data_IF_105870304636
#
_entry.id   IF_105870304636
#
_cell.length_a   1.000
_cell.length_b   1.000
_cell.length_c   1.000
_cell.angle_alpha   90.00
_cell.angle_beta   90.00
_cell.angle_gamma   90.00
#
_symmetry.space_group_name_H-M   'P 1'
#
loop_
_entity.id
_entity.type
_entity.pdbx_description
1 polymer ?
#
# COMPACT_ATOMS: atom_id res chain seq x y z
N UNK A 1 29.80 17.16 41.60
CA UNK A 1 29.08 15.81 40.49
C UNK A 1 28.20 16.79 40.05
N UNK A 2 28.42 15.60 39.03
CA UNK A 2 27.56 16.08 37.27
C UNK A 2 26.34 15.92 37.07
N UNK A 3 25.80 16.83 36.57
CA UNK A 3 24.08 16.82 36.31
C UNK A 3 23.97 15.68 35.61
N UNK A 4 25.14 14.24 35.16
CA UNK A 4 24.63 13.39 34.51
C UNK A 4 24.31 12.43 36.07
N UNK A 5 25.00 12.32 36.97
CA UNK A 5 24.58 11.27 38.11
C UNK A 5 23.43 11.65 38.80
N UNK A 6 23.08 12.68 38.85
CA UNK A 6 21.45 13.38 38.85
C UNK A 6 20.25 12.76 38.07
N UNK A 7 20.22 12.88 36.66
CA UNK A 7 19.63 12.32 35.76
C UNK A 7 19.24 10.81 35.80
N UNK A 8 20.61 9.97 36.55
CA UNK A 8 20.14 8.60 36.37
C UNK A 8 19.97 8.07 37.67
N UNK A 9 19.53 8.92 39.04
CA UNK A 9 18.71 8.70 40.14
C UNK A 9 17.65 8.99 40.14
N UNK A 10 16.65 9.73 38.95
CA UNK A 10 15.61 10.29 39.03
C UNK A 10 14.37 9.18 38.98
N UNK A 11 13.43 8.99 39.88
CA UNK A 11 12.04 8.21 39.92
C UNK A 11 13.15 6.94 40.41
N UNK A 12 13.89 6.70 41.09
CA UNK A 12 14.09 4.89 41.80
C UNK A 12 14.00 5.32 43.24
N UNK A 13 13.50 4.27 43.48
CA UNK A 13 13.14 4.14 44.96
C UNK A 13 13.23 2.51 45.35
N UNK A 14 13.62 2.25 46.65
CA UNK A 14 13.71 1.08 47.35
C UNK A 14 12.28 1.03 48.61
N UNK A 15 12.05 -0.21 47.95
CA UNK A 15 11.17 -0.95 48.53
C UNK A 15 11.56 -2.61 49.71
N UNK A 16 11.58 -2.24 50.98
CA UNK A 16 12.02 -3.65 51.37
C UNK A 16 13.76 -4.17 51.00
N UNK A 17 14.25 -3.14 50.35
CA UNK A 17 16.17 -3.88 49.61
C UNK A 17 15.82 -3.82 48.23
N UNK A 18 14.84 -3.92 47.86
CA UNK A 18 14.50 -4.00 46.50
C UNK A 18 14.57 -2.70 45.77
N UNK A 19 15.39 -2.84 44.31
CA UNK A 19 15.40 -1.35 43.91
C UNK A 19 14.22 -0.99 43.09
N UNK A 20 13.55 -0.46 43.03
CA UNK A 20 12.45 0.07 41.76
C UNK A 20 12.15 1.10 41.23
N UNK A 21 12.05 1.17 39.51
CA UNK A 21 11.86 2.70 39.12
C UNK A 21 10.65 2.75 38.39
N UNK A 22 9.72 4.07 38.82
CA UNK A 22 8.40 3.50 37.45
C UNK A 22 9.10 3.88 36.19
N UNK A 23 7.72 3.38 35.78
CA UNK A 23 8.18 2.80 34.47
C UNK A 23 7.01 3.49 33.58
N UNK A 24 6.98 4.48 32.27
CA UNK A 24 6.43 5.20 31.60
C UNK A 24 6.08 3.52 30.71
N UNK A 25 4.81 3.27 30.18
CA UNK A 25 4.60 1.62 29.79
C UNK A 25 4.70 2.32 27.76
N UNK A 26 5.61 1.78 26.91
CA UNK A 26 5.09 1.96 25.88
C UNK A 26 4.39 0.80 24.77
N UNK A 27 4.19 -0.59 25.62
CA UNK A 27 4.15 -1.95 25.27
C UNK A 27 3.79 -2.06 26.24
N UNK A 28 3.36 -3.69 25.88
CA UNK A 28 2.66 -4.89 26.56
C UNK A 28 3.92 -5.06 28.08
N UNK A 29 4.95 -5.18 27.54
CA UNK A 29 5.86 -5.62 28.64
C UNK A 29 6.36 -4.77 29.83
N UNK A 30 6.23 -3.50 28.95
CA UNK A 30 6.54 -2.37 30.20
C UNK A 30 5.02 -1.94 30.76
N UNK A 31 3.89 -2.27 29.88
CA UNK A 31 2.66 -2.47 31.21
C UNK A 31 2.79 -3.22 32.19
N UNK A 32 3.23 -4.10 32.19
CA UNK A 32 3.07 -5.27 33.09
C UNK A 32 4.03 -5.19 34.38
N UNK A 33 5.09 -4.13 33.76
CA UNK A 33 6.28 -3.69 35.11
C UNK A 33 6.02 -2.85 35.67
N UNK A 34 4.90 -1.58 35.16
CA UNK A 34 4.28 -0.28 35.61
C UNK A 34 3.38 -0.90 36.43
N UNK A 35 2.36 -2.39 36.29
CA UNK A 35 1.52 -3.10 37.05
C UNK A 35 1.78 -3.39 38.23
N UNK A 36 3.95 -4.23 38.33
CA UNK A 36 4.25 -4.64 39.51
C UNK A 36 5.27 -3.67 40.36
N UNK A 37 5.27 -2.74 39.52
CA UNK A 37 5.72 -1.24 40.67
C UNK A 37 4.92 -0.89 41.41
N UNK A 38 3.47 -0.12 40.67
CA UNK A 38 2.05 -0.20 41.15
C UNK A 38 1.80 -1.32 42.88
N UNK A 39 1.88 -2.22 42.08
CA UNK A 39 1.49 -3.24 43.12
C UNK A 39 2.59 -3.49 44.49
N UNK A 40 3.62 -3.39 44.15
CA UNK A 40 4.26 -3.10 45.25
C UNK A 40 4.64 -1.67 46.22
N UNK A 41 4.40 -0.49 45.53
CA UNK A 41 4.01 0.69 46.12
C UNK A 41 2.69 0.30 47.02
N UNK A 42 1.49 -0.06 46.43
CA UNK A 42 0.03 -0.02 47.36
C UNK A 42 0.65 -1.09 48.34
N UNK A 43 1.29 -2.47 48.14
CA UNK A 43 1.39 -3.14 49.07
C UNK A 43 2.53 -2.84 50.37
N UNK A 44 3.23 -1.87 49.71
CA UNK A 44 4.14 -0.85 50.96
C UNK A 44 3.48 0.11 51.66
N UNK A 45 2.03 1.41 51.20
CA UNK A 45 1.83 1.60 51.88
C UNK A 45 0.50 1.43 52.52
N UNK A 46 0.38 0.38 52.31
CA UNK A 46 -1.26 -0.56 53.12
C UNK A 46 -0.42 -1.23 54.13
N UNK A 47 0.76 -1.31 54.21
CA UNK A 47 1.61 -2.22 55.74
C UNK A 47 2.03 -1.02 56.33
N UNK A 48 1.94 0.41 56.33
CA UNK A 48 2.22 1.41 57.10
C UNK A 48 1.64 1.30 58.32
N UNK A 49 2.37 1.53 59.41
CA UNK A 49 1.58 1.79 60.55
C UNK A 49 0.74 2.96 60.85
N UNK A 50 -0.69 3.66 61.77
CA UNK A 50 -0.65 4.83 61.43
C UNK A 50 0.04 5.93 62.07
N UNK A 51 0.80 5.65 62.39
CA UNK A 51 1.86 6.99 62.87
C UNK A 51 3.34 7.04 61.81
N UNK A 52 2.92 5.88 60.79
CA UNK A 52 3.96 6.19 59.82
C UNK A 52 3.75 7.02 59.05
N UNK A 53 5.05 8.39 58.50
CA UNK A 53 4.61 9.05 57.50
C UNK A 53 4.86 8.29 55.97
N UNK A 54 4.13 8.45 54.73
CA UNK A 54 4.01 7.83 53.81
C UNK A 54 5.49 8.32 52.85
N UNK A 55 6.44 9.24 53.53
CA UNK A 55 7.56 9.17 53.10
C UNK A 55 7.96 9.63 51.57
N UNK A 56 6.76 9.84 50.72
CA UNK A 56 6.64 10.48 49.65
C UNK A 56 5.80 9.43 48.59
N UNK A 57 5.88 8.18 48.63
CA UNK A 57 5.35 6.78 48.17
C UNK A 57 4.38 6.86 47.91
N UNK A 58 3.26 7.87 48.32
CA UNK A 58 2.23 8.31 47.90
C UNK A 58 1.85 8.86 46.53
N UNK A 59 3.04 10.11 46.65
CA UNK A 59 3.58 10.55 45.03
C UNK A 59 3.72 9.42 43.99
N UNK A 60 4.37 8.90 44.40
CA UNK A 60 5.34 7.92 43.37
C UNK A 60 3.98 6.89 43.05
N UNK A 61 3.17 6.61 43.59
CA UNK A 61 1.94 5.66 43.73
C UNK A 61 0.75 6.49 42.37
N UNK A 62 0.61 7.92 43.00
CA UNK A 62 -0.20 8.57 41.78
C UNK A 62 0.29 8.62 40.49
N UNK A 63 2.00 9.24 40.47
CA UNK A 63 2.81 9.35 39.01
C UNK A 63 2.63 8.06 38.31
N UNK A 64 2.82 7.12 39.14
CA UNK A 64 2.95 5.33 38.49
C UNK A 64 1.76 5.09 37.79
N UNK A 65 0.43 5.62 38.57
CA UNK A 65 -0.82 5.26 37.89
C UNK A 65 -1.20 6.46 36.82
N UNK A 66 -0.53 7.31 37.11
CA UNK A 66 -1.00 8.66 35.72
C UNK A 66 -0.14 8.18 34.71
N UNK A 67 1.15 7.30 34.43
CA UNK A 67 1.72 6.75 33.11
C UNK A 67 0.58 5.51 32.73
N UNK A 68 0.09 4.55 33.46
CA UNK A 68 -0.90 3.55 33.53
C UNK A 68 -2.11 4.00 32.14
N UNK A 69 -2.55 5.35 33.39
CA UNK A 69 -3.41 5.54 32.61
C UNK A 69 -3.38 6.11 31.59
N UNK A 70 -2.23 7.34 31.18
CA UNK A 70 -1.82 7.90 29.99
C UNK A 70 -1.78 6.57 28.97
N UNK A 71 -0.94 5.81 28.83
CA UNK A 71 -0.98 4.39 28.27
C UNK A 71 -2.39 3.59 27.70
N UNK A 72 -2.99 3.59 28.70
CA UNK A 72 -4.32 2.95 28.33
C UNK A 72 -5.36 3.82 27.57
N UNK A 73 -5.25 5.21 27.74
CA UNK A 73 -5.78 6.39 27.60
C UNK A 73 -5.24 6.37 25.71
N UNK A 74 -3.79 6.16 25.36
CA UNK A 74 -3.53 6.04 24.26
C UNK A 74 -4.14 5.25 23.44
N UNK A 75 -3.86 4.09 23.76
CA UNK A 75 -4.75 2.71 23.09
C UNK A 75 -5.69 3.27 22.03
N UNK A 76 -7.04 3.72 22.32
CA UNK A 76 -7.84 4.14 21.63
C UNK A 76 -7.78 5.29 20.64
N UNK A 77 -6.55 5.77 20.78
CA UNK A 77 -6.42 7.61 20.30
C UNK A 77 -5.67 7.17 18.56
N UNK A 78 -7.08 7.56 17.83
CA UNK A 78 -6.26 7.89 16.02
C UNK A 78 -6.81 9.50 15.62
N UNK A 79 -6.87 9.70 14.26
CA UNK A 79 -6.55 11.06 14.19
C UNK A 79 -7.80 11.03 13.09
N UNK A 80 -9.45 12.00 13.64
CA UNK A 80 -10.08 11.64 12.65
C UNK A 80 -10.27 12.43 11.77
N UNK A 81 -8.76 13.20 11.37
CA UNK A 81 -8.80 13.88 9.97
C UNK A 81 -8.26 12.11 9.22
N UNK A 82 -7.55 11.55 9.36
CA UNK A 82 -7.28 10.54 8.65
C UNK A 82 -8.63 9.77 8.67
N UNK A 83 -9.15 8.91 9.41
CA UNK A 83 -10.55 8.52 9.55
C UNK A 83 -11.96 8.92 8.63
N UNK A 84 -11.88 10.63 8.53
CA UNK A 84 -13.12 11.26 7.92
C UNK A 84 -12.52 11.17 6.46
N UNK A 85 -11.49 11.78 6.18
CA UNK A 85 -10.79 11.36 4.98
C UNK A 85 -10.90 10.45 4.05
N UNK A 86 -10.39 9.15 4.57
CA UNK A 86 -10.35 7.52 4.53
C UNK A 86 -11.69 7.51 3.53
N UNK A 87 -12.74 7.66 4.71
CA UNK A 87 -14.23 7.38 4.14
C UNK A 87 -14.78 8.33 3.19
N UNK A 88 -13.95 9.43 3.05
CA UNK A 88 -14.54 10.64 1.93
C UNK A 88 -14.13 9.78 0.78
N UNK A 89 -12.37 9.49 1.03
CA UNK A 89 -12.04 8.45 -0.53
C UNK A 89 -12.77 7.74 -0.87
N UNK A 90 -13.39 6.30 0.22
CA UNK A 90 -14.62 5.69 -0.37
C UNK A 90 -16.05 5.61 -1.09
N UNK A 91 -16.58 6.69 -0.10
CA UNK A 91 -17.62 7.10 -0.40
C UNK A 91 -17.64 8.02 -2.12
N UNK A 92 -16.49 8.64 -2.08
CA UNK A 92 -16.36 9.03 -3.90
C UNK A 92 -16.08 8.32 -4.70
N UNK A 93 -15.21 7.19 -3.88
CA UNK A 93 -14.87 5.89 -5.60
C UNK A 93 -16.33 5.06 -5.22
N UNK A 94 -16.95 4.86 -4.44
CA UNK A 94 -18.62 4.01 -4.61
C UNK A 94 -19.43 4.59 -5.12
N UNK A 95 -19.26 5.85 -5.32
CA UNK A 95 -20.24 6.79 -5.26
C UNK A 95 -21.40 7.01 -4.58
N UNK A 96 -21.50 6.99 -3.16
CA UNK A 96 -22.15 6.70 -2.21
C UNK A 96 -22.32 8.12 -1.61
N UNK A 97 -23.41 8.56 -0.81
CA UNK A 97 -23.54 9.57 -0.49
C UNK A 97 -22.79 9.31 1.05
N UNK A 98 -22.61 10.23 2.27
CA UNK A 98 -22.21 9.70 3.58
C UNK A 98 -23.73 9.25 4.20
N UNK A 99 -25.15 10.28 4.06
CA UNK A 99 -26.58 9.38 4.82
C UNK A 99 -26.57 8.09 4.36
N UNK A 100 -26.05 7.95 3.04
CA UNK A 100 -26.42 6.57 2.75
C UNK A 100 -26.00 5.45 3.28
N UNK A 101 -23.88 5.60 3.59
CA UNK A 101 -22.71 4.90 4.56
C UNK A 101 -23.97 4.83 5.65
N UNK A 102 -24.18 6.10 6.68
CA UNK A 102 -25.25 5.99 7.96
C UNK A 102 -26.24 5.05 8.34
N UNK A 103 -26.76 4.85 6.87
CA UNK A 103 -28.14 3.99 7.00
C UNK A 103 -27.57 2.59 6.88
N UNK A 104 -26.56 2.16 5.57
CA UNK A 104 -26.22 1.02 5.81
C UNK A 104 -25.12 0.28 6.82
N UNK A 105 -24.85 1.17 7.70
CA UNK A 105 -24.38 0.60 9.26
C UNK A 105 -25.36 0.48 9.94
N UNK A 106 -26.04 1.63 9.99
CA UNK A 106 -27.25 1.58 11.02
C UNK A 106 -27.16 2.18 11.82
N UNK A 107 -27.03 3.51 11.74
CA UNK A 107 -26.73 5.01 12.62
C UNK A 107 -27.72 5.87 12.40
N UNK A 108 -27.72 6.65 12.78
CA UNK A 108 -28.22 8.21 12.77
C UNK A 108 -27.69 9.35 11.43
N UNK A 109 -28.39 9.48 10.71
CA UNK A 109 -27.84 10.77 9.93
C UNK A 109 -27.66 11.62 10.32
N UNK A 110 -26.34 12.16 9.95
CA UNK A 110 -25.07 12.73 10.68
C UNK A 110 -24.34 12.62 11.88
N UNK A 111 -24.66 11.21 12.07
CA UNK A 111 -23.69 10.73 13.06
C UNK A 111 -22.38 10.80 13.49
N UNK A 112 -21.65 10.80 11.93
CA UNK A 112 -20.54 10.28 11.76
C UNK A 112 -19.90 12.23 11.75
N UNK A 113 -20.54 12.96 11.22
CA UNK A 113 -20.51 14.09 10.59
C UNK A 113 -20.06 14.69 12.03
N UNK A 114 -20.99 14.53 13.13
CA UNK A 114 -20.86 15.33 14.24
C UNK A 114 -20.21 14.54 15.38
N UNK A 115 -19.47 13.52 14.89
CA UNK A 115 -19.16 12.61 16.31
C UNK A 115 -17.36 12.98 15.58
N UNK A 116 -16.94 12.06 14.57
CA UNK A 116 -16.07 13.00 14.12
C UNK A 116 -15.22 14.03 13.40
N UNK A 117 -15.54 15.07 14.16
CA UNK A 117 -15.36 16.21 13.93
C UNK A 117 -13.66 16.41 13.57
N UNK A 118 -13.37 17.02 12.52
CA UNK A 118 -11.67 16.94 12.66
C UNK A 118 -11.51 18.04 13.63
N UNK A 119 -10.36 17.65 14.21
CA UNK A 119 -10.01 18.34 16.01
C UNK A 119 -11.12 18.16 17.17
N UNK A 120 -12.02 17.26 16.97
CA UNK A 120 -12.99 16.63 18.17
C UNK A 120 -12.09 15.63 18.68
N UNK A 121 -12.15 15.89 20.16
CA UNK A 121 -11.90 14.53 20.72
C UNK A 121 -12.92 13.13 20.88
N UNK A 122 -13.70 13.69 20.57
CA UNK A 122 -15.00 12.52 20.18
C UNK A 122 -14.42 11.78 19.23
N UNK A 123 -14.72 10.04 19.37
CA UNK A 123 -14.05 8.94 18.63
C UNK A 123 -15.52 8.50 18.12
N UNK A 124 -15.41 7.57 17.00
CA UNK A 124 -16.47 6.82 16.60
C UNK A 124 -16.38 5.51 17.52
N UNK A 125 -17.04 5.14 18.11
CA UNK A 125 -17.11 3.46 18.82
C UNK A 125 -16.64 2.62 17.63
N UNK A 126 -16.20 1.84 18.09
CA UNK A 126 -15.49 0.78 17.68
C UNK A 126 -16.13 -0.06 16.84
N UNK A 127 -17.12 -0.26 17.61
CA UNK A 127 -18.11 -1.12 16.45
C UNK A 127 -18.70 -0.17 15.18
N UNK A 128 -18.90 1.09 14.95
CA UNK A 128 -19.30 2.19 13.94
C UNK A 128 -18.07 2.03 12.95
N UNK A 129 -16.65 2.14 13.82
CA UNK A 129 -15.21 1.90 12.91
C UNK A 129 -14.98 0.67 11.97
N UNK A 130 -15.41 -0.41 12.84
CA UNK A 130 -15.50 -1.88 12.27
C UNK A 130 -15.90 -2.17 11.52
N UNK A 131 -17.63 -1.45 11.49
CA UNK A 131 -18.67 -1.79 10.51
C UNK A 131 -18.06 -1.12 9.08
N UNK A 132 -17.95 -0.27 8.56
CA UNK A 132 -17.45 0.84 8.27
C UNK A 132 -15.62 0.15 6.89
N UNK A 133 -14.89 -0.79 8.75
CA UNK A 133 -13.90 -0.97 7.70
C UNK A 133 -14.38 -2.42 6.83
N UNK A 134 -14.88 -3.04 7.37
CA UNK A 134 -16.07 -4.45 7.26
C UNK A 134 -16.89 -4.10 5.79
N UNK A 135 -17.23 -3.08 5.76
CA UNK A 135 -17.86 -2.27 4.25
C UNK A 135 -16.89 -1.88 3.30
N UNK A 136 -16.14 -1.49 3.59
CA UNK A 136 -14.98 -1.06 2.40
C UNK A 136 -13.93 -2.24 2.11
N UNK A 137 -14.09 -3.38 2.87
CA UNK A 137 -13.23 -4.42 2.72
C UNK A 137 -11.60 -3.76 3.09
N UNK A 138 -11.57 -3.36 4.00
CA UNK A 138 -9.74 -2.96 4.37
C UNK A 138 -10.01 -3.23 5.89
N UNK A 139 -9.18 -3.28 6.91
CA UNK A 139 -8.41 -3.22 8.18
C UNK A 139 -8.46 -1.99 8.66
N UNK A 140 -9.17 -2.11 10.14
CA UNK A 140 -8.88 -1.19 11.19
C UNK A 140 -8.27 -0.02 11.02
N UNK A 141 -7.00 -0.39 10.81
CA UNK A 141 -5.48 0.77 11.24
C UNK A 141 -5.26 1.30 9.79
N UNK A 142 -5.71 0.43 8.66
CA UNK A 142 -5.42 1.23 7.20
C UNK A 142 -6.38 2.66 7.08
N UNK A 143 -7.84 2.02 7.86
CA UNK A 143 -8.51 2.91 7.87
C UNK A 143 -8.80 4.72 9.05
N UNK A 144 -8.40 4.05 10.21
CA UNK A 144 -7.68 5.51 10.94
C UNK A 144 -6.19 5.89 11.04
N UNK A 145 -5.03 4.89 10.27
CA UNK A 145 -3.86 5.41 10.46
C UNK A 145 -3.11 6.27 9.16
N UNK A 146 -4.02 5.64 8.24
CA UNK A 146 -3.22 5.39 6.60
C UNK A 146 -3.95 7.17 6.25
N UNK A 147 -3.21 7.57 5.43
CA UNK A 147 -3.63 8.96 4.29
C UNK A 147 -4.15 8.02 3.52
N UNK A 148 -5.31 7.46 2.96
CA UNK A 148 -5.77 7.11 1.64
C UNK A 148 -5.67 8.18 0.65
N UNK A 149 -5.75 9.80 1.15
CA UNK A 149 -6.61 10.93 0.07
C UNK A 149 -5.09 10.78 -0.48
N UNK A 150 -4.03 10.81 0.20
CA UNK A 150 -2.40 10.98 -0.16
C UNK A 150 -2.26 9.76 -1.06
N UNK A 151 -2.28 10.18 -2.48
CA UNK A 151 -1.71 8.41 -3.37
C UNK A 151 -0.56 8.39 -3.00
N UNK A 152 0.26 7.17 -2.55
CA UNK A 152 1.66 7.38 -2.77
C UNK A 152 2.10 7.92 -4.18
N UNK A 153 3.19 8.99 -4.13
CA UNK A 153 3.63 9.49 -5.22
C UNK A 153 3.55 9.07 -6.39
N UNK A 154 4.18 7.47 -5.94
CA UNK A 154 4.72 6.78 -6.97
C UNK A 154 3.10 6.30 -7.50
N UNK A 155 2.14 5.51 -7.25
CA UNK A 155 1.31 5.31 -8.08
C UNK A 155 0.27 6.39 -8.90
N UNK A 156 0.45 7.66 -8.12
CA UNK A 156 -0.25 8.89 -8.92
C UNK A 156 0.85 9.02 -9.79
N UNK A 157 1.89 8.99 -9.83
CA UNK A 157 2.97 8.93 -11.22
C UNK A 157 2.57 8.33 -12.09
N UNK A 158 2.62 6.82 -12.25
CA UNK A 158 2.22 6.12 -12.73
C UNK A 158 0.73 5.28 -13.46
N UNK A 159 0.01 6.45 -12.75
CA UNK A 159 -1.61 6.20 -13.15
C UNK A 159 -1.16 7.51 -14.18
N UNK A 160 -0.24 8.53 -14.02
CA UNK A 160 -1.03 9.59 -14.68
C UNK A 160 0.54 9.25 -16.39
N UNK A 161 1.35 8.45 -15.99
CA UNK A 161 1.68 7.89 -16.97
C UNK A 161 1.58 6.57 -17.75
N UNK A 162 0.65 6.17 -17.32
CA UNK A 162 -0.23 5.25 -18.01
C UNK A 162 -1.11 6.16 -18.82
N UNK A 163 -1.89 7.16 -18.20
CA UNK A 163 -3.00 8.16 -18.80
C UNK A 163 -2.52 8.75 -20.19
N UNK A 164 -1.15 9.02 -19.95
CA UNK A 164 -0.28 9.87 -20.98
C UNK A 164 -0.30 8.77 -22.15
N UNK A 165 0.24 7.66 -21.89
CA UNK A 165 0.93 6.41 -22.91
C UNK A 165 -0.35 5.92 -23.71
N UNK A 166 -1.59 5.82 -22.85
CA UNK A 166 -2.79 5.57 -23.45
C UNK A 166 -3.73 6.61 -24.45
N UNK A 167 -3.06 7.95 -24.28
CA UNK A 167 -3.56 9.19 -25.25
C UNK A 167 -2.87 9.61 -26.18
N UNK A 168 -1.67 9.11 -26.01
CA UNK A 168 -0.22 8.79 -27.04
C UNK A 168 -0.53 7.77 -28.05
N UNK A 169 -0.96 6.00 -27.59
CA UNK A 169 -0.98 5.08 -27.85
C UNK A 169 -2.17 5.68 -29.16
N UNK A 170 -3.27 5.78 -28.56
CA UNK A 170 -4.51 6.40 -29.50
C UNK A 170 -4.23 7.29 -30.49
N UNK A 171 -3.34 8.17 -30.25
CA UNK A 171 -2.81 9.04 -31.37
C UNK A 171 -2.53 8.74 -32.31
N UNK A 172 -1.58 7.56 -32.42
CA UNK A 172 -0.26 6.90 -33.08
C UNK A 172 0.61 7.66 -32.98
N UNK A 173 0.69 8.25 -31.86
CA UNK A 173 2.16 8.99 -31.52
C UNK A 173 3.24 7.88 -30.89
N UNK A 174 2.86 6.48 -30.89
CA UNK A 174 3.88 5.62 -30.17
C UNK A 174 3.47 4.64 -31.20
N UNK A 175 4.24 3.74 -31.92
CA UNK A 175 4.45 2.48 -32.26
C UNK A 175 4.93 1.30 -31.46
N UNK A 176 3.86 0.52 -31.13
CA UNK A 176 4.11 -0.66 -30.37
C UNK A 176 4.36 -1.79 -31.44
N UNK A 177 5.51 -3.09 -30.96
CA UNK A 177 5.86 -3.93 -31.89
C UNK A 177 5.26 -5.27 -30.38
N UNK A 178 5.01 -6.12 -31.45
CA UNK A 178 4.42 -7.18 -31.07
C UNK A 178 5.74 -8.43 -30.98
N UNK A 179 5.81 -8.83 -29.72
CA UNK A 179 7.10 -9.51 -29.71
C UNK A 179 6.68 -10.96 -29.16
N UNK A 180 5.19 -11.88 -29.13
CA UNK A 180 4.85 -13.10 -29.20
C UNK A 180 4.94 -13.53 -27.81
N UNK A 181 4.52 -14.32 -27.27
CA UNK A 181 4.61 -14.56 -25.86
C UNK A 181 3.43 -15.71 -26.23
N UNK A 182 2.01 -15.61 -25.78
CA UNK A 182 0.82 -16.26 -26.22
C UNK A 182 -0.26 -16.89 -27.09
N UNK A 183 -0.35 -15.78 -27.99
CA UNK A 183 -0.53 -16.17 -29.39
C UNK A 183 0.39 -16.19 -30.10
N UNK A 184 1.24 -15.44 -30.26
CA UNK A 184 2.40 -15.49 -31.85
C UNK A 184 3.79 -16.47 -30.92
N UNK A 185 4.55 -16.43 -31.18
CA UNK A 185 5.94 -17.32 -31.21
C UNK A 185 6.67 -16.15 -30.30
N UNK A 186 7.09 -16.70 -29.32
CA UNK A 186 7.89 -15.21 -28.62
C UNK A 186 9.31 -15.41 -29.28
N UNK A 187 9.95 -13.51 -29.37
CA UNK A 187 10.76 -13.50 -30.17
C UNK A 187 12.11 -13.93 -29.83
N UNK A 188 12.89 -14.43 -30.91
CA UNK A 188 14.52 -15.09 -30.13
C UNK A 188 15.15 -13.99 -28.93
N UNK A 189 14.89 -12.71 -29.49
CA UNK A 189 15.69 -11.45 -28.48
C UNK A 189 14.88 -12.05 -26.93
N UNK A 190 13.53 -11.95 -27.00
CA UNK A 190 13.03 -12.33 -25.51
C UNK A 190 13.28 -13.64 -25.08
N UNK A 191 13.44 -14.66 -25.82
CA UNK A 191 13.77 -15.86 -25.33
C UNK A 191 15.67 -16.10 -24.73
N UNK A 192 16.17 -15.33 -25.65
CA UNK A 192 17.66 -15.03 -24.82
C UNK A 192 17.65 -14.16 -23.80
N UNK A 193 16.56 -13.62 -22.91
CA UNK A 193 16.75 -13.23 -21.35
C UNK A 193 16.50 -14.60 -20.53
N UNK A 194 16.72 -14.07 -19.14
CA UNK A 194 16.17 -14.53 -17.96
C UNK A 194 14.71 -15.00 -17.65
N UNK A 195 14.16 -14.03 -18.25
CA UNK A 195 12.71 -13.83 -17.56
C UNK A 195 11.56 -14.70 -18.48
N UNK A 196 11.67 -15.26 -19.53
CA UNK A 196 10.91 -16.25 -19.75
C UNK A 196 11.44 -17.49 -20.44
N UNK A 197 10.31 -18.19 -19.95
CA UNK A 197 11.09 -19.64 -20.50
C UNK A 197 9.95 -20.40 -21.14
N UNK A 198 9.72 -20.95 -22.47
CA UNK A 198 9.21 -21.71 -23.21
C UNK A 198 8.93 -23.47 -22.76
N UNK A 199 7.78 -24.03 -22.13
CA UNK A 199 7.79 -25.48 -21.86
C UNK A 199 7.49 -26.19 -23.56
N UNK A 200 7.10 -27.27 -22.97
CA UNK A 200 7.01 -28.53 -24.01
C UNK A 200 5.46 -28.01 -24.60
N UNK A 201 4.66 -27.71 -23.59
CA UNK A 201 3.22 -27.43 -24.16
C UNK A 201 2.94 -25.94 -24.66
N UNK A 202 4.09 -25.37 -25.05
CA UNK A 202 4.07 -24.13 -26.14
C UNK A 202 3.28 -22.76 -24.89
N UNK A 203 3.45 -22.73 -23.69
CA UNK A 203 3.17 -22.09 -22.62
C UNK A 203 4.56 -21.03 -22.34
N UNK A 204 4.42 -20.29 -22.15
CA UNK A 204 5.68 -19.29 -21.81
C UNK A 204 5.70 -19.39 -20.32
N UNK A 205 6.35 -19.62 -19.37
CA UNK A 205 6.48 -19.60 -18.07
C UNK A 205 7.09 -17.89 -18.13
N UNK A 206 6.45 -17.09 -17.40
CA UNK A 206 7.49 -15.86 -16.63
C UNK A 206 8.01 -15.74 -15.72
N UNK A 207 8.91 -15.14 -15.43
CA UNK A 207 10.27 -14.89 -14.31
C UNK A 207 10.14 -13.95 -13.63
N UNK A 208 9.36 -13.38 -12.73
CA UNK A 208 9.57 -11.78 -12.33
C UNK A 208 10.31 -11.70 -11.17
N UNK A 209 11.71 -11.63 -11.74
CA UNK A 209 12.62 -11.78 -10.41
C UNK A 209 12.88 -10.64 -9.67
N UNK A 210 12.44 -11.66 -8.37
CA UNK A 210 12.54 -11.18 -7.25
C UNK A 210 11.12 -10.12 -6.78
N UNK A 211 10.35 -9.78 -7.28
CA UNK A 211 8.86 -8.98 -7.08
C UNK A 211 7.85 -9.87 -6.83
N UNK A 212 7.65 -11.18 -7.28
CA UNK A 212 6.51 -12.08 -7.21
C UNK A 212 6.28 -12.86 -6.57
N UNK A 213 5.59 -14.00 -5.80
CA UNK A 213 5.28 -15.01 -4.73
C UNK A 213 6.34 -15.62 -5.04
N UNK A 214 7.14 -16.45 -4.99
CA UNK A 214 7.91 -17.33 -5.60
C UNK A 214 7.26 -18.69 -5.51
N UNK A 215 5.96 -18.82 -5.22
CA UNK A 215 5.39 -20.47 -4.37
C UNK A 215 4.12 -20.32 -5.62
N UNK A 216 4.00 -19.20 -6.19
CA UNK A 216 3.12 -19.12 -7.22
C UNK A 216 4.25 -19.25 -9.35
N UNK A 217 3.41 -20.47 -9.68
CA UNK A 217 4.00 -20.11 -11.35
C UNK A 217 3.13 -19.45 -12.15
N UNK A 218 3.96 -18.57 -13.18
CA UNK A 218 3.54 -16.94 -13.33
C UNK A 218 3.76 -17.52 -15.23
N UNK A 219 2.36 -17.08 -15.80
CA UNK A 219 2.27 -17.37 -16.99
C UNK A 219 1.89 -16.73 -18.32
N UNK A 220 2.31 -16.32 -19.30
CA UNK A 220 1.79 -15.05 -20.21
C UNK A 220 0.43 -15.54 -20.45
N UNK A 221 -0.05 -14.80 -20.70
CA UNK A 221 -1.95 -14.50 -20.45
C UNK A 221 -1.59 -13.31 -21.90
N UNK A 222 -1.34 -12.78 -22.16
CA UNK A 222 -1.03 -12.33 -23.81
C UNK A 222 0.89 -12.28 -24.52
N UNK A 223 0.68 -11.90 -25.72
CA UNK A 223 1.71 -11.39 -26.24
C UNK A 223 2.28 -9.97 -25.63
N UNK A 224 3.93 -10.60 -25.70
CA UNK A 224 4.87 -9.29 -25.30
C UNK A 224 4.68 -8.26 -25.83
N UNK A 225 4.39 -6.78 -25.98
CA UNK A 225 4.74 -5.46 -26.40
C UNK A 225 5.44 -4.81 -25.85
N UNK A 226 6.08 -4.05 -27.10
CA UNK A 226 7.38 -3.10 -26.89
C UNK A 226 7.16 -1.79 -27.23
N UNK A 227 7.83 -0.51 -26.93
CA UNK A 227 8.03 0.60 -27.81
C UNK A 227 9.21 1.13 -27.24
N UNK A 228 9.79 1.99 -28.13
CA UNK A 228 11.58 1.99 -27.71
C UNK A 228 11.19 3.79 -28.11
N UNK A 229 9.97 4.14 -28.23
CA UNK A 229 9.59 6.26 -27.93
C UNK A 229 9.86 6.65 -26.25
N UNK A 230 10.06 6.23 -25.04
CA UNK A 230 9.69 6.72 -24.12
C UNK A 230 11.41 6.85 -23.62
N UNK A 231 12.38 5.82 -23.62
CA UNK A 231 13.44 6.21 -22.83
C UNK A 231 14.51 6.10 -24.17
N UNK A 232 15.54 6.82 -24.42
CA UNK A 232 16.62 6.78 -25.63
C UNK A 232 17.56 5.29 -25.63
N UNK A 233 17.41 4.58 -26.09
CA UNK A 233 18.33 3.05 -26.13
C UNK A 233 17.73 2.53 -25.09
N UNK A 234 16.52 2.59 -25.09
CA UNK A 234 15.35 1.03 -23.84
C UNK A 234 14.37 1.36 -24.71
N UNK A 235 14.01 -0.23 -24.45
CA UNK A 235 12.54 -0.42 -24.77
C UNK A 235 11.71 -0.81 -24.05
N UNK A 236 10.60 -0.14 -23.67
CA UNK A 236 9.66 -0.01 -23.00
C UNK A 236 8.43 -1.15 -22.91
N UNK A 237 8.57 -2.28 -22.22
CA UNK A 237 7.82 -3.28 -22.51
C UNK A 237 6.48 -3.43 -21.58
N UNK A 238 5.47 -4.24 -22.30
CA UNK A 238 3.97 -4.27 -21.37
C UNK A 238 4.04 -5.98 -21.19
N UNK A 239 3.66 -6.72 -20.08
CA UNK A 239 3.70 -8.28 -20.04
C UNK A 239 2.29 -8.31 -19.09
N UNK A 240 1.55 -9.41 -20.01
CA UNK A 240 0.35 -9.38 -19.43
C UNK A 240 0.69 -10.68 -18.85
N UNK A 241 0.33 -11.36 -17.95
CA UNK A 241 0.22 -12.67 -16.88
C UNK A 241 -0.35 -13.13 -16.03
N UNK A 242 -0.80 -14.37 -15.64
CA UNK A 242 -1.69 -14.97 -15.05
C UNK A 242 -0.85 -16.09 -13.89
N UNK A 243 -1.80 -16.51 -13.18
CA UNK A 243 -1.07 -17.76 -12.08
C UNK A 243 -1.40 -18.89 -12.67
N UNK A 244 -0.71 -19.81 -13.21
CA UNK A 244 -0.93 -20.97 -13.56
C UNK A 244 -2.11 -21.94 -12.85
N UNK A 245 -2.90 -22.34 -13.47
CA UNK A 245 -4.27 -23.25 -13.12
C UNK A 245 -5.12 -22.33 -12.05
N UNK A 246 -5.00 -21.07 -12.08
CA UNK A 246 -6.07 -20.13 -11.25
C UNK A 246 -6.65 -19.20 -12.34
N UNK A 247 -7.86 -19.62 -12.63
CA UNK A 247 -8.94 -18.73 -13.31
C UNK A 247 -9.09 -16.95 -13.01
N UNK A 248 -9.53 -16.69 -13.51
CA UNK A 248 -9.69 -15.02 -13.73
C UNK A 248 -8.49 -14.35 -12.95
N UNK A 249 -6.91 -14.74 -13.26
CA UNK A 249 -6.14 -14.38 -12.48
C UNK A 249 -5.51 -13.43 -13.98
N UNK A 250 -5.09 -12.02 -14.09
CA UNK A 250 -4.45 -11.24 -15.01
C UNK A 250 -4.19 -10.26 -14.37
N UNK A 251 -2.82 -9.63 -14.46
CA UNK A 251 -1.94 -8.73 -14.06
C UNK A 251 -0.79 -7.96 -15.00
N UNK A 252 -0.69 -7.11 -15.02
CA UNK A 252 0.81 -6.41 -15.73
C UNK A 252 1.58 -6.30 -15.36
N UNK A 253 2.73 -6.58 -15.82
CA UNK A 253 4.20 -5.62 -15.79
C UNK A 253 4.60 -5.23 -16.47
N UNK A 254 5.42 -4.17 -16.01
CA UNK A 254 5.89 -3.00 -17.24
C UNK A 254 7.43 -3.03 -16.64
N UNK A 255 7.95 -2.99 -18.21
CA UNK A 255 9.28 -3.47 -17.74
C UNK A 255 10.69 -2.55 -18.54
N UNK A 256 11.57 -1.94 -18.46
CA UNK A 256 12.36 -1.50 -19.77
C UNK A 256 13.47 -2.81 -19.72
N UNK A 257 13.68 -2.87 -21.11
CA UNK A 257 14.70 -4.06 -21.94
C UNK A 257 15.39 -2.82 -22.48
N UNK A 258 17.08 -3.17 -21.90
CA UNK A 258 17.82 -2.58 -22.52
C UNK A 258 19.06 -3.69 -23.53
N UNK A 259 18.98 -3.33 -24.85
CA UNK A 259 19.53 -4.03 -25.61
C UNK A 259 21.28 -4.58 -25.42
N UNK A 260 21.34 -5.78 -24.90
CA UNK A 260 22.99 -6.39 -25.01
C UNK A 260 23.12 -7.92 -25.80
N UNK A 261 24.13 -7.79 -25.50
CA UNK A 261 24.56 -9.50 -26.08
C UNK A 261 24.92 -10.16 -24.59
N UNK A 262 23.59 -11.17 -24.85
CA UNK A 262 23.40 -12.44 -23.59
C UNK A 262 24.12 -13.79 -24.29
N UNK A 263 25.46 -14.01 -23.68
CA UNK A 263 25.96 -15.34 -24.25
C UNK A 263 26.37 -15.52 -25.80
N UNK A 264 26.52 -14.32 -26.23
CA UNK A 264 27.03 -14.27 -27.77
C UNK A 264 26.15 -13.81 -28.87
N UNK A 265 24.35 -13.73 -28.32
CA UNK A 265 23.50 -13.70 -29.03
C UNK A 265 22.48 -12.40 -28.54
N UNK A 266 21.79 -11.65 -29.44
CA UNK A 266 20.94 -10.92 -28.91
C UNK A 266 20.02 -11.10 -28.51
N UNK A 267 20.12 -10.05 -26.79
CA UNK A 267 18.71 -10.45 -25.97
C UNK A 267 18.70 -8.96 -25.06
N UNK A 268 18.20 -9.14 -23.98
CA UNK A 268 17.89 -8.14 -23.25
C UNK A 268 18.20 -7.95 -21.85
N UNK A 269 18.93 -7.04 -20.86
CA UNK A 269 18.83 -7.09 -19.61
C UNK A 269 17.10 -6.15 -19.16
N UNK A 270 17.05 -6.86 -18.64
CA UNK A 270 15.03 -6.64 -17.99
C UNK A 270 15.48 -5.94 -16.51
N UNK A 271 14.91 -4.45 -16.83
CA UNK A 271 14.93 -3.50 -15.52
C UNK A 271 13.73 -3.19 -15.25
N UNK A 272 13.29 -3.28 -13.71
CA UNK A 272 12.01 -3.49 -13.65
C UNK A 272 11.01 -1.94 -13.53
N UNK A 273 9.71 -1.73 -13.67
CA UNK A 273 9.66 -0.54 -13.84
C UNK A 273 8.47 -0.19 -12.45
N UNK A 274 7.23 -0.85 -12.51
CA UNK A 274 6.36 -0.96 -12.07
C UNK A 274 5.45 -2.40 -12.48
N UNK A 275 4.50 -2.56 -11.47
CA UNK A 275 3.37 -4.10 -11.87
C UNK A 275 2.26 -3.72 -10.90
N UNK A 276 0.93 -4.46 -11.56
CA UNK A 276 -0.02 -4.54 -10.98
C UNK A 276 -0.86 -5.32 -10.03
N UNK A 277 0.49 -6.57 -9.54
CA UNK A 277 -0.23 -7.49 -8.71
C UNK A 277 -0.57 -7.34 -7.32
N UNK A 278 0.29 -5.98 -7.03
CA UNK A 278 0.26 -5.70 -5.77
C UNK A 278 -0.70 -4.52 -5.73
N UNK A 279 -1.39 -4.09 -6.85
CA UNK A 279 -2.32 -2.78 -6.93
C UNK A 279 -3.73 -3.11 -5.96
N UNK A 280 -3.75 -2.71 -4.82
CA UNK A 280 -4.99 -3.27 -3.81
C UNK A 280 -6.03 -2.19 -4.34
N UNK A 281 -5.90 -1.61 -5.61
CA UNK A 281 -6.79 -0.99 -5.67
C UNK A 281 -7.27 -1.00 -7.45
N UNK A 282 -6.44 -2.34 -8.21
CA UNK A 282 -6.70 -1.89 -9.59
C UNK A 282 -6.67 -0.80 -10.69
N UNK A 283 -5.93 0.27 -9.85
CA UNK A 283 -6.25 1.11 -10.59
C UNK A 283 -4.56 0.80 -12.10
N UNK A 284 -3.55 0.57 -11.65
CA UNK A 284 -2.44 0.40 -12.72
C UNK A 284 -3.09 -1.05 -13.26
N UNK A 285 -4.04 -1.84 -12.94
CA UNK A 285 -4.36 -2.94 -13.61
C UNK A 285 -5.61 -2.63 -14.59
N UNK A 286 -6.69 -2.19 -13.96
CA UNK A 286 -7.51 -1.58 -15.20
C UNK A 286 -7.00 -0.32 -16.35
N UNK A 287 -5.65 0.58 -16.16
CA UNK A 287 -5.16 1.16 -16.93
C UNK A 287 -4.10 0.56 -17.86
N UNK A 288 -3.43 -1.04 -17.42
CA UNK A 288 -2.74 -2.15 -18.18
C UNK A 288 -3.94 -2.52 -19.14
N UNK A 289 -4.81 -3.21 -18.53
CA UNK A 289 -6.38 -3.32 -19.79
C UNK A 289 -6.17 -2.69 -20.64
N UNK A 290 -6.95 -1.10 -20.55
CA UNK A 290 -7.38 -0.13 -21.30
C UNK A 290 -6.20 0.00 -22.47
N UNK A 291 -4.72 0.02 -21.74
CA UNK A 291 -3.22 0.45 -22.80
C UNK A 291 -3.09 -1.43 -23.44
N UNK A 292 -3.21 -2.51 -23.22
CA UNK A 292 -3.63 -3.53 -24.14
C UNK A 292 -4.42 -3.84 -25.12
N UNK A 293 -5.68 -2.97 -24.84
CA UNK A 293 -6.56 -3.04 -25.54
C UNK A 293 -6.37 -1.99 -26.76
N UNK A 294 -5.86 -0.65 -26.25
CA UNK A 294 -5.57 -0.03 -27.12
C UNK A 294 -4.38 -0.47 -28.63
N UNK A 295 -3.40 -0.88 -27.57
CA UNK A 295 -2.42 -1.87 -28.57
C UNK A 295 -2.68 -2.68 -29.24
N UNK A 296 -3.59 -3.79 -29.22
CA UNK A 296 -4.36 -4.90 -29.96
C UNK A 296 -4.80 -4.55 -31.15
N UNK A 297 -5.88 -3.35 -30.54
CA UNK A 297 -6.68 -2.81 -31.71
C UNK A 297 -5.66 -1.79 -32.61
N UNK A 298 -4.88 -1.13 -32.75
CA UNK A 298 -3.81 -0.76 -33.77
C UNK A 298 -3.11 -1.82 -34.52
N UNK A 299 -2.70 -2.93 -33.88
CA UNK A 299 -2.10 -4.32 -34.74
C UNK A 299 -3.05 -4.79 -36.03
N UNK A 300 -4.20 -4.27 -35.33
CA UNK A 300 -4.90 -4.55 -36.67
C UNK A 300 -5.40 -3.25 -37.42
N UNK A 301 -4.93 -2.07 -37.25
CA UNK A 301 -5.19 -0.94 -37.77
C UNK A 301 -4.08 -0.63 -39.09
N UNK A 302 -4.68 0.03 -40.14
CA UNK A 302 -3.68 0.61 -41.29
C UNK A 302 -3.02 1.78 -40.64
N UNK A 303 -1.27 1.34 -40.46
CA UNK A 303 -0.72 2.48 -40.84
C UNK A 303 -0.66 3.15 -41.36
N UNK A 304 -1.09 4.48 -40.54
CA UNK A 304 -0.91 6.18 -41.53
C UNK A 304 -0.13 6.86 -40.09
N UNK A 305 0.95 7.73 -40.82
CA UNK A 305 1.39 8.57 -40.63
C UNK A 305 0.99 9.64 -40.13
N UNK A 306 1.04 10.38 -38.82
CA UNK A 306 0.12 11.14 -38.01
C UNK A 306 -0.02 12.52 -39.27
N UNK A 307 1.05 12.62 -40.09
CA UNK A 307 1.10 14.05 -40.95
C UNK A 307 -0.04 13.53 -42.20
N UNK A 308 0.24 12.03 -42.66
CA UNK A 308 -1.22 11.81 -43.44
C UNK A 308 -2.62 11.57 -42.97
N UNK A 309 -2.70 11.27 -41.78
CA UNK A 309 -3.99 11.27 -40.92
C UNK A 309 -4.24 12.30 -40.68
N UNK A 310 -4.02 13.90 -40.98
CA UNK A 310 -3.88 15.01 -40.80
C UNK A 310 -5.00 15.68 -41.67
N UNK A 311 -4.03 14.92 -43.10
CA UNK A 311 -4.33 15.36 -44.47
C UNK A 311 -5.74 14.57 -44.85
N UNK A 312 -6.13 13.38 -44.07
CA UNK A 312 -6.89 12.78 -44.81
C UNK A 312 -8.27 12.82 -43.58
N UNK A 313 -8.03 13.16 -42.47
CA UNK A 313 -8.86 14.41 -41.49
C UNK A 313 -9.77 15.28 -42.62
N UNK A 314 -8.43 16.47 -42.35
CA UNK A 314 -8.84 17.69 -43.17
C UNK A 314 -9.82 17.31 -44.55
N UNK A 315 -9.69 16.34 -45.06
CA UNK A 315 -10.23 15.96 -46.82
C UNK A 315 -11.83 15.51 -46.26
N UNK A 316 -11.65 15.09 -45.62
CA UNK A 316 -13.01 14.17 -45.06
C UNK A 316 -13.90 15.26 -44.22
N UNK A 317 -13.69 16.40 -44.05
CA UNK A 317 -14.55 17.50 -43.26
C UNK A 317 -15.12 18.26 -44.52
#
# INVERSE_FOLDING_TARGET
MSRQFDEAMEGRFDIYGEEYRLVEPENIDELIRALEVKAALETYLSGLMHDEEPGGYDDLLQEQEGYIKEYIDSLGEYDNSHLISNINYFLRKLNLRMGELEQLIGVSAGYISRTAKENSAKKLSIDVVWKIARLFEIDIRTLIEADLMIPNSNAKLVTQFLDKLCKQTARNDIKWENRGGAVCYLSDTLRNTEVFTEEENGKVVYHANDHMNPDYKFVLADDVYTCASIVDGKEFAMIGFGIDGKKDSYFFDFVFLTPMMIKGKPGYIVEKAFYSSDDRFRVIENKGEELMHLVQSQEMDAEISPEVRSIIADYLK
#
